data_IF_825024725231
#
_entry.id   IF_825024725231
#
_cell.length_a   1.000
_cell.length_b   1.000
_cell.length_c   1.000
_cell.angle_alpha   90.00
_cell.angle_beta   90.00
_cell.angle_gamma   90.00
#
_symmetry.space_group_name_H-M   'P 1'
#
loop_
_entity.id
_entity.type
_entity.pdbx_description
1 polymer ?
#
# COMPACT_ATOMS: atom_id res chain seq x y z
N UNK A 1 1.71 -7.75 13.29
CA UNK A 1 0.70 -7.92 11.81
C UNK A 1 0.99 -9.03 11.37
N UNK A 2 -0.34 -9.85 11.04
CA UNK A 2 -0.38 -11.25 10.15
C UNK A 2 0.59 -11.30 8.65
N UNK A 3 1.75 -12.18 9.25
CA UNK A 3 2.69 -12.76 8.26
C UNK A 3 2.22 -12.75 7.05
N UNK A 4 2.66 -12.14 5.70
CA UNK A 4 2.09 -12.78 4.31
C UNK A 4 3.74 -13.49 4.13
N UNK A 5 3.53 -15.41 3.80
CA UNK A 5 4.64 -15.73 3.65
C UNK A 5 4.97 -15.68 1.80
N UNK A 6 3.40 -16.15 1.01
CA UNK A 6 3.97 -16.54 0.27
C UNK A 6 2.73 -16.51 -1.03
N UNK A 7 2.61 -16.19 -2.15
CA UNK A 7 1.90 -15.30 -3.04
C UNK A 7 2.07 -16.02 -4.29
N UNK A 8 0.88 -17.53 -4.16
CA UNK A 8 0.52 -18.22 -5.66
C UNK A 8 -0.29 -17.43 -6.43
N UNK A 9 -0.16 -17.86 -7.67
CA UNK A 9 -1.07 -17.38 -8.82
C UNK A 9 -1.31 -18.40 -10.01
N UNK A 10 -2.82 -18.73 -10.16
CA UNK A 10 -2.96 -18.96 -11.67
C UNK A 10 -3.60 -18.01 -12.56
N UNK A 11 -3.60 -18.59 -14.01
CA UNK A 11 -4.49 -17.83 -14.47
C UNK A 11 -5.91 -16.78 -14.26
N UNK A 12 -6.61 -17.50 -13.38
CA UNK A 12 -7.79 -17.24 -13.02
C UNK A 12 -7.53 -16.80 -11.21
N UNK A 13 -6.88 -16.98 -10.37
CA UNK A 13 -7.15 -16.57 -9.19
C UNK A 13 -5.29 -16.08 -8.46
N UNK A 14 -5.41 -15.88 -7.67
CA UNK A 14 -4.59 -15.38 -6.65
C UNK A 14 -4.72 -16.05 -5.45
N UNK A 15 -3.46 -16.53 -4.49
CA UNK A 15 -3.94 -17.72 -3.31
C UNK A 15 -2.65 -16.96 -2.29
N UNK A 16 -2.72 -16.14 -1.43
CA UNK A 16 -2.38 -15.34 -0.30
C UNK A 16 -2.07 -16.42 1.00
N UNK A 17 -0.86 -16.88 1.18
CA UNK A 17 -1.03 -17.91 1.94
C UNK A 17 0.05 -17.18 3.72
N UNK A 18 -0.70 -17.12 4.21
CA UNK A 18 -0.49 -16.05 5.35
C UNK A 18 -0.82 -16.74 6.47
N UNK A 19 -0.26 -15.94 7.71
CA UNK A 19 0.32 -16.68 9.18
C UNK A 19 -1.30 -16.89 9.60
N UNK A 20 -1.74 -18.81 10.25
CA UNK A 20 -2.67 -18.61 10.70
C UNK A 20 -2.90 -18.20 12.06
N UNK A 21 -4.05 -17.09 12.44
CA UNK A 21 -4.20 -16.79 14.00
C UNK A 21 -5.26 -17.27 14.93
N UNK A 22 -5.25 -18.21 15.60
CA UNK A 22 -5.95 -19.35 16.52
C UNK A 22 -6.83 -18.73 17.23
N UNK A 23 -6.18 -17.16 18.10
CA UNK A 23 -7.04 -16.67 18.92
C UNK A 23 -8.48 -16.09 18.42
N UNK A 24 -8.83 -15.79 17.21
CA UNK A 24 -10.02 -15.39 16.53
C UNK A 24 -9.76 -13.84 16.85
N UNK A 25 -10.90 -13.11 16.83
CA UNK A 25 -11.01 -11.44 16.66
C UNK A 25 -10.98 -11.16 17.96
N UNK A 26 -10.17 -9.94 18.33
CA UNK A 26 -10.30 -9.00 19.17
C UNK A 26 -11.91 -8.98 20.08
N UNK A 27 -12.89 -8.06 19.21
CA UNK A 27 -14.34 -8.29 19.36
C UNK A 27 -15.13 -9.08 19.69
N UNK A 28 -14.65 -10.16 19.70
CA UNK A 28 -15.46 -11.17 20.07
C UNK A 28 -14.94 -11.49 21.39
N UNK A 29 -13.76 -11.27 21.64
CA UNK A 29 -13.79 -10.76 23.62
C UNK A 29 -14.81 -9.69 23.63
N UNK A 30 -15.16 -8.38 23.23
CA UNK A 30 -15.15 -7.40 23.89
C UNK A 30 -16.84 -7.13 23.35
N UNK A 31 -17.72 -8.42 22.90
CA UNK A 31 -18.94 -8.27 22.64
C UNK A 31 -19.39 -9.65 24.23
N UNK A 32 -18.88 -9.84 25.01
CA UNK A 32 -18.83 -10.01 26.56
C UNK A 32 -19.06 -8.89 27.47
N UNK A 33 -18.60 -7.13 27.03
CA UNK A 33 -18.60 -6.51 28.05
C UNK A 33 -17.59 -5.53 27.34
N UNK A 34 -17.29 -4.01 27.88
CA UNK A 34 -16.47 -3.09 27.66
C UNK A 34 -14.77 -3.67 28.27
N UNK A 35 -13.84 -2.98 28.00
CA UNK A 35 -12.51 -3.46 28.42
C UNK A 35 -12.22 -2.39 29.35
N UNK A 36 -11.21 -3.14 30.79
CA UNK A 36 -10.80 -1.88 31.22
C UNK A 36 -9.83 -1.16 30.64
N UNK A 37 -9.48 0.11 30.97
CA UNK A 37 -9.21 1.19 30.25
C UNK A 37 -7.82 0.84 29.72
N UNK A 38 -6.79 0.42 30.98
CA UNK A 38 -5.64 -0.23 31.01
C UNK A 38 -5.50 -1.17 29.80
N UNK A 39 -6.31 -2.04 29.50
CA UNK A 39 -6.46 -2.65 29.04
C UNK A 39 -6.89 -2.57 27.18
N UNK A 40 -7.52 -1.71 26.82
CA UNK A 40 -7.79 -1.08 25.67
C UNK A 40 -6.83 -0.20 25.32
N UNK A 41 -6.17 -0.09 26.33
CA UNK A 41 -4.55 0.80 26.21
C UNK A 41 -3.49 0.18 26.05
N UNK A 42 -2.87 -1.50 26.57
CA UNK A 42 -2.15 -2.39 25.70
C UNK A 42 -2.93 -2.72 24.59
N UNK A 43 -3.76 -3.03 23.67
CA UNK A 43 -3.81 -3.04 22.46
C UNK A 43 -4.05 -2.20 21.69
N UNK A 44 -4.39 -0.87 22.04
CA UNK A 44 -4.05 0.13 21.29
C UNK A 44 -2.49 0.79 21.35
N UNK A 45 -1.59 0.35 21.78
CA UNK A 45 -0.12 0.61 21.92
C UNK A 45 -0.28 -0.72 20.89
N UNK A 46 -0.03 -1.91 20.71
CA UNK A 46 -0.01 -2.77 20.04
C UNK A 46 -0.42 -2.41 18.07
N UNK A 47 -1.77 -1.71 18.20
CA UNK A 47 -2.17 -1.40 17.40
C UNK A 47 -1.54 0.04 16.74
N UNK A 48 -1.41 0.78 17.38
CA UNK A 48 -0.42 2.12 16.90
C UNK A 48 0.68 1.35 16.67
N UNK A 49 1.28 0.34 17.20
CA UNK A 49 3.05 0.09 16.75
C UNK A 49 2.96 -0.38 15.23
N UNK A 50 1.72 -1.02 14.70
CA UNK A 50 1.57 -1.71 13.61
C UNK A 50 1.18 -1.15 12.70
N UNK A 51 0.28 -0.07 12.81
CA UNK A 51 0.35 0.94 11.91
C UNK A 51 1.24 1.71 11.94
N UNK A 52 1.63 2.05 12.82
CA UNK A 52 2.87 3.39 12.67
C UNK A 52 4.14 2.51 11.58
N UNK A 53 4.72 1.37 11.94
CA UNK A 53 5.33 0.38 11.28
C UNK A 53 5.02 0.24 10.10
N UNK A 54 3.87 0.35 9.94
CA UNK A 54 3.39 0.63 7.74
C UNK A 54 3.21 2.01 7.45
N UNK A 55 2.79 2.69 8.19
CA UNK A 55 2.74 4.28 7.91
C UNK A 55 4.66 4.97 7.20
N UNK A 56 5.45 4.41 7.67
CA UNK A 56 7.00 4.59 8.16
C UNK A 56 7.31 3.87 6.85
N UNK A 57 7.08 2.74 6.02
CA UNK A 57 6.84 1.81 4.70
C UNK A 57 5.82 2.37 3.72
N UNK A 58 4.84 3.91 3.82
CA UNK A 58 4.47 4.16 2.64
C UNK A 58 3.15 3.01 2.53
N UNK A 59 2.85 1.81 3.55
CA UNK A 59 1.54 1.57 3.62
C UNK A 59 1.13 1.98 4.45
N UNK A 60 -0.48 2.21 3.80
CA UNK A 60 -1.75 2.22 4.31
C UNK A 60 -3.02 1.55 4.58
N UNK A 61 -3.55 1.00 5.85
CA UNK A 61 -4.44 0.19 6.16
C UNK A 61 -5.85 -0.03 5.56
N UNK A 62 -6.83 1.76 5.46
CA UNK A 62 -7.49 2.05 4.74
C UNK A 62 -9.02 1.57 4.80
N UNK A 63 -9.45 -0.05 5.66
CA UNK A 63 -9.93 -0.51 6.14
C UNK A 63 -9.93 -0.94 7.34
N UNK A 64 -9.33 -0.46 8.08
CA UNK A 64 -9.36 -0.82 9.64
C UNK A 64 -10.67 -1.18 10.21
N UNK A 65 -11.10 -2.30 10.80
CA UNK A 65 -12.18 -2.61 11.49
C UNK A 65 -12.17 -3.71 12.45
N UNK A 66 -13.09 -4.33 13.26
CA UNK A 66 -13.11 -5.49 13.72
C UNK A 66 -12.55 -6.19 13.57
N UNK A 67 -13.04 -6.70 12.06
CA UNK A 67 -12.71 -8.52 11.81
C UNK A 67 -11.17 -8.45 11.13
N UNK A 68 -10.40 -7.40 11.17
CA UNK A 68 -8.81 -7.07 10.55
C UNK A 68 -8.23 -7.15 11.97
N UNK A 69 -8.99 -7.36 13.36
CA UNK A 69 -7.89 -7.25 14.62
C UNK A 69 -8.10 -8.78 15.35
N UNK A 70 -7.11 -9.43 14.88
CA UNK A 70 -7.03 -10.59 15.21
C UNK A 70 -6.10 -10.71 16.89
N UNK A 71 -6.72 -12.32 17.37
CA UNK A 71 -5.49 -12.23 18.77
C UNK A 71 -5.13 -13.52 18.05
N UNK A 72 -3.47 -13.67 18.61
CA UNK A 72 -2.57 -14.97 18.41
C UNK A 72 -3.26 -15.99 20.18
N UNK A 73 -2.22 -17.07 20.29
CA UNK A 73 -2.25 -17.42 21.30
C UNK A 73 -1.84 -17.23 22.61
N UNK A 74 -0.90 -15.99 22.47
CA UNK A 74 -0.67 -15.15 23.93
C UNK A 74 -1.34 -14.48 24.39
N UNK A 75 -2.71 -13.53 23.41
CA UNK A 75 -3.78 -13.01 23.48
C UNK A 75 -3.41 -11.63 22.64
N UNK A 76 -2.10 -11.53 21.94
CA UNK A 76 -1.20 -10.25 21.98
C UNK A 76 -2.10 -10.05 20.15
N UNK A 77 -2.33 -8.62 20.02
CA UNK A 77 -3.05 -8.57 18.81
C UNK A 77 -2.24 -8.23 17.52
N UNK A 78 -2.37 -9.49 16.39
CA UNK A 78 -2.30 -9.62 14.97
C UNK A 78 -2.86 -8.81 14.41
N UNK A 79 -3.19 -7.82 13.64
CA UNK A 79 -3.18 -7.22 12.44
C UNK A 79 -3.36 -7.68 11.08
N UNK A 80 -4.35 -7.63 10.24
CA UNK A 80 -4.71 -8.58 9.01
C UNK A 80 -4.62 -7.23 7.76
N UNK A 81 -4.93 -7.90 6.52
CA UNK A 81 -5.30 -7.38 5.47
C UNK A 81 -4.78 -5.73 5.09
N UNK A 82 -3.61 -5.97 5.48
CA UNK A 82 -2.94 -5.05 4.96
C UNK A 82 -2.30 -4.64 3.35
N UNK A 83 -3.05 -3.93 2.80
CA UNK A 83 -2.62 -4.06 1.55
C UNK A 83 -3.56 -4.01 0.65
N UNK A 84 -4.66 -5.41 0.93
CA UNK A 84 -5.41 -5.38 0.22
C UNK A 84 -6.73 -4.42 -0.16
N UNK A 85 -6.48 -3.41 0.62
CA UNK A 85 -7.67 -2.43 0.61
C UNK A 85 -7.50 -1.66 -0.28
N UNK A 86 -6.14 -1.75 -0.89
CA UNK A 86 -5.72 -0.76 -2.49
C UNK A 86 -6.73 -1.19 -3.22
N UNK A 87 -6.70 -2.35 -3.04
CA UNK A 87 -7.94 -3.13 -4.22
C UNK A 87 -9.49 -2.76 -4.80
N UNK A 88 -9.89 -2.13 -3.52
CA UNK A 88 -11.05 -1.31 -3.53
C UNK A 88 -11.99 -0.57 -4.23
N UNK A 89 -10.17 0.49 -5.04
CA UNK A 89 -11.09 1.80 -5.88
C UNK A 89 -11.12 1.27 -7.07
N UNK A 90 -11.93 -0.16 -7.05
CA UNK A 90 -12.96 -0.12 -8.38
C UNK A 90 -14.34 0.21 -8.41
N UNK A 91 -14.24 1.74 -8.01
CA UNK A 91 -14.96 2.70 -8.47
C UNK A 91 -15.54 2.44 -9.76
N UNK A 92 -17.04 2.20 -9.73
CA UNK A 92 -18.00 1.83 -10.87
C UNK A 92 -18.22 3.55 -11.51
N UNK A 93 -17.97 3.58 -12.89
CA UNK A 93 -18.16 4.78 -13.75
C UNK A 93 -19.58 5.52 -13.34
N UNK A 94 -20.83 4.80 -12.24
CA UNK A 94 -22.38 5.35 -11.99
C UNK A 94 -22.31 5.98 -11.16
N UNK A 95 -21.45 6.25 -10.30
CA UNK A 95 -21.22 7.80 -9.17
C UNK A 95 -21.89 7.26 -7.73
N UNK A 96 -22.74 5.85 -8.26
CA UNK A 96 -23.56 5.58 -6.82
C UNK A 96 -22.37 4.45 -5.71
N UNK A 97 -22.57 5.07 -4.71
CA UNK A 97 -21.85 4.04 -3.46
C UNK A 97 -22.47 2.51 -3.57
N UNK A 98 -22.02 2.20 -4.33
CA UNK A 98 -22.72 0.59 -4.63
C UNK A 98 -21.92 -0.76 -4.35
N UNK A 99 -20.79 -0.35 -3.05
CA UNK A 99 -20.05 -1.13 -2.29
C UNK A 99 -19.20 -0.70 -1.13
N UNK A 100 -20.17 -0.27 -0.27
CA UNK A 100 -20.11 -0.07 1.18
C UNK A 100 -20.06 -1.34 1.79
N UNK A 101 -19.08 -2.35 1.20
CA UNK A 101 -18.97 -4.01 1.52
C UNK A 101 -18.24 -3.49 3.30
N UNK A 102 -18.52 -2.70 3.63
CA UNK A 102 -17.66 -2.94 5.39
C UNK A 102 -18.78 -1.86 6.12
N UNK A 103 -19.00 -1.87 7.43
CA UNK A 103 -19.61 -0.92 8.53
C UNK A 103 -19.21 0.46 8.44
N UNK A 104 -20.14 1.13 8.17
CA UNK A 104 -19.12 2.59 7.23
C UNK A 104 -18.84 3.77 8.59
N UNK A 105 -19.27 3.09 10.18
CA UNK A 105 -19.11 3.44 11.46
C UNK A 105 -17.35 3.71 11.56
N UNK A 106 -16.45 2.65 10.69
CA UNK A 106 -14.96 2.70 10.98
C UNK A 106 -14.53 4.14 10.12
N UNK A 107 -15.35 4.78 9.02
CA UNK A 107 -14.59 5.17 7.88
C UNK A 107 -14.53 6.72 8.18
N UNK A 108 -13.48 7.50 7.95
CA UNK A 108 -13.08 9.03 8.07
C UNK A 108 -14.05 9.58 6.61
N UNK A 109 -14.68 10.60 7.86
CA UNK A 109 -15.44 11.73 7.15
C UNK A 109 -14.83 11.93 5.84
N UNK A 110 -13.49 12.52 5.45
CA UNK A 110 -13.16 12.84 4.13
C UNK A 110 -12.79 12.10 3.52
N UNK A 111 -12.95 10.34 3.22
CA UNK A 111 -13.54 9.65 2.15
C UNK A 111 -15.01 9.58 2.06
N UNK A 112 -15.91 9.68 2.80
CA UNK A 112 -17.62 10.06 2.62
C UNK A 112 -17.42 10.68 1.41
N UNK A 113 -16.50 11.95 1.41
CA UNK A 113 -16.66 13.18 0.82
C UNK A 113 -16.26 13.12 -0.75
N UNK A 114 -15.30 11.66 -0.87
CA UNK A 114 -14.86 11.22 -2.31
C UNK A 114 -13.97 12.42 -2.99
N UNK A 115 -13.05 12.88 -1.88
CA UNK A 115 -11.73 13.62 -2.17
C UNK A 115 -10.80 13.16 -1.92
N UNK A 116 -9.45 13.30 -2.69
CA UNK A 116 -8.01 13.00 -2.38
C UNK A 116 -8.02 12.96 -1.16
N UNK A 117 -7.71 11.69 -0.27
CA UNK A 117 -7.12 11.90 0.91
C UNK A 117 -5.61 11.31 1.75
N UNK A 118 -5.48 11.68 2.54
CA UNK A 118 -4.05 10.99 3.90
C UNK A 118 -4.36 9.89 4.18
N UNK A 119 -3.92 9.00 4.12
CA UNK A 119 -4.08 7.48 3.93
C UNK A 119 -4.00 7.42 5.57
N UNK A 120 -2.55 8.30 6.38
CA UNK A 120 -1.88 7.58 7.65
C UNK A 120 -3.56 9.08 8.34
N UNK A 121 -3.65 9.83 8.34
CA UNK A 121 -5.43 10.34 8.85
C UNK A 121 -6.17 9.58 8.85
N UNK A 122 -6.65 9.15 7.48
CA UNK A 122 -7.52 8.09 7.56
C UNK A 122 -7.29 6.86 8.62
N UNK A 123 -5.94 6.03 9.03
CA UNK A 123 -6.22 5.05 9.59
C UNK A 123 -5.84 5.97 11.11
N UNK A 124 -5.70 6.55 11.13
CA UNK A 124 -5.85 7.40 12.61
C UNK A 124 -7.18 7.52 13.15
N UNK A 125 -8.14 7.83 12.20
CA UNK A 125 -9.37 8.41 12.97
C UNK A 125 -10.13 6.51 13.01
N UNK A 126 -9.89 5.68 12.03
CA UNK A 126 -10.39 4.54 12.37
C UNK A 126 -9.77 3.52 13.66
N UNK A 127 -8.33 3.83 13.83
CA UNK A 127 -7.78 3.42 15.00
C UNK A 127 -8.54 4.32 16.09
N UNK A 128 -8.55 5.67 16.50
CA UNK A 128 -10.03 6.25 17.17
C UNK A 128 -11.34 5.43 17.68
N UNK A 129 -11.48 5.15 16.25
CA UNK A 129 -12.98 4.12 16.60
C UNK A 129 -12.73 2.98 17.27
N UNK A 130 -11.86 2.43 17.00
CA UNK A 130 -11.27 1.19 17.46
C UNK A 130 -11.49 1.11 19.20
N UNK A 131 -10.52 2.12 19.47
CA UNK A 131 -10.30 2.55 20.62
C UNK A 131 -11.62 2.95 21.34
N UNK A 132 -12.48 3.49 21.16
CA UNK A 132 -13.53 3.97 21.75
C UNK A 132 -14.70 2.95 21.96
N UNK A 133 -14.66 1.87 20.52
CA UNK A 133 -15.24 0.91 20.94
C UNK A 133 -14.48 -0.17 21.95
N UNK A 134 -13.50 -0.55 22.27
CA UNK A 134 -12.49 -1.41 22.89
C UNK A 134 -12.78 -0.60 24.40
N UNK A 135 -13.03 0.56 24.88
CA UNK A 135 -13.61 0.62 26.40
C UNK A 135 -15.02 1.64 26.34
N UNK A 136 -15.92 1.78 25.22
CA UNK A 136 -17.46 1.81 25.64
C UNK A 136 -18.19 0.61 25.58
N UNK A 137 -17.52 -0.25 24.39
CA UNK A 137 -18.38 -1.50 24.61
C UNK A 137 -19.73 -1.17 22.98
N UNK A 138 -19.54 -0.21 22.38
CA UNK A 138 -20.58 0.57 21.55
C UNK A 138 -19.55 1.14 20.55
N UNK A 139 -20.09 1.41 19.37
CA UNK A 139 -19.70 2.66 18.24
C UNK A 139 -20.11 3.63 18.83
N UNK A 140 -18.50 4.90 18.38
CA UNK A 140 -19.33 6.09 18.59
C UNK A 140 -20.22 7.08 17.67
N UNK A 141 -20.11 6.33 16.64
CA UNK A 141 -21.26 6.79 15.43
C UNK A 141 -21.88 5.53 15.22
N UNK A 142 -23.39 5.75 15.68
CA UNK A 142 -24.59 4.66 15.20
C UNK A 142 -25.98 5.13 15.54
N UNK A 143 -26.40 5.13 14.69
CA UNK A 143 -28.02 5.62 14.13
C UNK A 143 -28.56 4.28 13.15
N UNK A 144 -29.66 4.20 13.69
CA UNK A 144 -30.63 2.69 12.52
C UNK A 144 -30.63 3.70 11.30
N UNK A 145 -30.38 5.23 11.40
CA UNK A 145 -31.06 6.36 9.81
C UNK A 145 -29.24 6.26 9.72
N UNK A 146 -28.95 6.10 8.31
CA UNK A 146 -27.59 6.40 7.77
C UNK A 146 -27.27 7.46 7.30
N UNK A 147 -28.06 8.43 6.85
CA UNK A 147 -28.05 10.29 7.34
C UNK A 147 -27.71 10.53 8.75
N UNK A 148 -28.20 10.30 9.60
CA UNK A 148 -28.14 10.71 10.88
C UNK A 148 -26.70 10.38 11.33
N UNK A 149 -26.92 8.89 11.12
CA UNK A 149 -25.18 8.68 11.36
C UNK A 149 -24.15 8.95 10.58
N UNK A 150 -24.13 9.47 9.35
CA UNK A 150 -23.38 10.28 8.25
C UNK A 150 -23.16 11.97 9.19
N UNK A 151 -24.66 12.26 9.39
CA UNK A 151 -24.12 13.77 10.04
C UNK A 151 -23.42 13.73 11.11
N UNK A 152 -23.27 13.14 12.49
CA UNK A 152 -22.51 12.22 13.32
C UNK A 152 -20.94 12.23 13.16
N UNK A 153 -21.38 11.47 12.15
CA UNK A 153 -19.31 11.39 11.82
C UNK A 153 -18.96 12.77 11.20
N UNK A 154 -19.90 13.50 11.00
CA UNK A 154 -19.26 14.20 10.15
C UNK A 154 -18.98 15.91 10.43
N UNK A 155 -19.60 15.79 12.14
CA UNK A 155 -19.69 16.74 12.71
C UNK A 155 -18.72 16.27 13.56
N UNK A 156 -18.07 15.29 13.96
CA UNK A 156 -17.80 15.00 14.81
C UNK A 156 -18.60 14.44 16.20
N UNK A 157 -19.39 14.18 16.09
CA UNK A 157 -20.47 14.05 17.17
C UNK A 157 -20.74 12.88 17.96
N UNK A 158 -19.88 12.46 19.09
CA UNK A 158 -19.72 10.98 19.88
C UNK A 158 -20.36 11.50 21.26
N UNK A 159 -20.75 10.26 22.25
CA UNK A 159 -21.00 10.92 23.73
C UNK A 159 -20.00 9.47 24.12
N UNK A 160 -18.49 10.08 24.96
CA UNK A 160 -17.95 9.51 25.91
C UNK A 160 -18.81 8.39 26.98
N UNK A 161 -19.32 7.54 27.34
CA UNK A 161 -19.87 7.41 28.46
C UNK A 161 -19.06 7.51 29.81
N UNK A 162 -19.88 7.72 31.21
CA UNK A 162 -19.56 7.73 32.45
C UNK A 162 -18.10 7.36 32.94
N UNK A 163 -17.78 6.33 32.70
CA UNK A 163 -16.44 5.46 32.99
C UNK A 163 -15.14 5.64 32.59
N UNK A 164 -15.25 6.44 31.56
CA UNK A 164 -14.04 6.51 30.97
C UNK A 164 -13.47 7.99 31.26
N UNK A 165 -12.05 8.00 31.85
CA UNK A 165 -11.06 8.75 32.26
C UNK A 165 -10.74 10.09 31.26
N UNK A 166 -11.00 11.61 32.05
CA UNK A 166 -10.65 12.25 31.06
C UNK A 166 -10.02 12.33 30.60
N UNK A 167 -8.85 11.61 30.77
CA UNK A 167 -7.38 11.94 29.68
C UNK A 167 -7.73 11.30 28.53
N UNK A 168 -8.29 9.77 29.06
CA UNK A 168 -9.17 9.13 27.74
C UNK A 168 -10.10 9.73 26.76
N UNK A 169 -11.10 10.41 27.54
CA UNK A 169 -11.71 11.40 26.57
C UNK A 169 -10.97 12.53 25.37
N UNK A 170 -10.09 13.51 26.03
CA UNK A 170 -9.13 13.72 25.65
C UNK A 170 -8.31 13.51 24.00
N UNK A 171 -7.62 12.49 24.71
CA UNK A 171 -7.28 11.47 23.61
C UNK A 171 -8.36 11.22 22.46
N UNK A 172 -9.48 10.58 22.51
CA UNK A 172 -10.42 10.07 21.96
C UNK A 172 -10.67 11.49 20.76
N UNK A 173 -10.95 12.48 21.82
CA UNK A 173 -11.67 13.87 20.61
C UNK A 173 -10.36 14.49 19.57
N UNK A 174 -8.85 13.83 20.34
CA UNK A 174 -7.62 14.40 18.93
C UNK A 174 -7.63 12.91 17.93
N UNK A 175 -8.00 12.25 18.62
CA UNK A 175 -8.30 10.96 17.07
C UNK A 175 -8.84 10.84 16.18
N UNK A 176 -10.41 11.32 16.76
CA UNK A 176 -12.06 11.95 15.95
C UNK A 176 -11.75 13.23 15.57
N UNK A 177 -10.60 13.70 15.57
CA UNK A 177 -10.58 15.07 14.69
C UNK A 177 -11.41 15.12 13.06
N UNK A 178 -12.63 15.48 13.04
CA UNK A 178 -12.99 15.55 11.57
C UNK A 178 -12.27 16.11 10.75
N UNK A 179 -11.36 17.36 10.95
CA UNK A 179 -10.16 17.75 10.29
C UNK A 179 -9.12 16.91 10.40
N UNK A 180 -8.41 16.52 9.27
CA UNK A 180 -7.50 15.48 8.70
C UNK A 180 -6.36 16.49 8.68
N UNK A 181 -6.63 18.07 9.09
CA UNK A 181 -4.88 18.83 8.92
C UNK A 181 -4.95 18.74 10.29
N UNK A 182 -5.21 18.58 11.36
CA UNK A 182 -5.77 18.95 12.91
C UNK A 182 -5.35 17.45 13.77
N UNK A 183 -6.10 16.89 13.03
CA UNK A 183 -6.28 14.85 13.41
C UNK A 183 -4.89 14.64 13.76
N UNK A 184 -4.46 14.38 14.69
CA UNK A 184 -3.55 13.78 15.89
C UNK A 184 -2.52 12.76 14.63
N UNK A 185 -1.13 12.98 14.87
CA UNK A 185 0.27 11.94 14.21
C UNK A 185 0.25 10.99 14.98
N UNK A 186 0.32 9.74 14.40
CA UNK A 186 1.22 8.33 15.07
C UNK A 186 2.30 9.60 16.43
N UNK A 187 2.96 9.73 15.68
CA UNK A 187 3.86 10.82 16.60
C UNK A 187 3.29 11.82 17.77
N UNK A 188 2.21 12.32 17.49
CA UNK A 188 1.67 13.10 18.42
C UNK A 188 1.44 12.35 19.48
N UNK A 189 0.60 10.98 19.27
CA UNK A 189 -0.09 9.94 19.98
C UNK A 189 0.89 9.53 21.08
N UNK A 190 2.38 8.94 20.48
CA UNK A 190 3.36 8.71 21.73
C UNK A 190 4.06 9.73 22.72
N UNK A 191 3.32 10.89 22.50
CA UNK A 191 3.71 11.89 23.03
C UNK A 191 2.61 12.39 24.20
N UNK A 192 1.25 11.90 23.82
CA UNK A 192 -0.01 11.56 24.89
C UNK A 192 0.52 11.09 26.19
N UNK A 193 -0.29 12.35 27.14
CA UNK A 193 -0.28 11.77 28.45
C UNK A 193 -1.28 10.04 28.66
N UNK A 194 -1.91 10.07 27.86
CA UNK A 194 -3.30 8.62 28.36
C UNK A 194 -2.03 7.97 27.19
N UNK A 195 -1.64 7.42 26.08
CA UNK A 195 -0.90 7.01 25.93
C UNK A 195 0.69 6.34 26.53
N UNK A 196 1.51 7.53 26.86
CA UNK A 196 2.37 7.05 27.77
C UNK A 196 2.07 6.12 28.87
N UNK A 197 1.29 6.03 29.45
CA UNK A 197 1.46 5.19 30.67
C UNK A 197 1.30 3.87 29.98
N UNK A 198 2.39 3.01 31.00
CA UNK A 198 2.87 1.97 30.73
C UNK A 198 3.46 1.45 29.28
N UNK A 199 3.45 2.49 28.68
CA UNK A 199 3.99 2.25 27.05
C UNK A 199 5.68 1.63 27.02
N UNK A 200 5.89 0.47 26.27
CA UNK A 200 7.36 0.07 26.34
C UNK A 200 7.25 -0.08 24.53
N UNK A 201 8.24 0.36 23.94
CA UNK A 201 8.45 0.34 21.94
C UNK A 201 8.10 -1.11 22.31
N UNK A 202 7.68 -1.73 21.11
CA UNK A 202 7.57 -3.01 20.68
C UNK A 202 9.00 -2.39 19.63
N UNK A 203 9.72 -3.92 19.78
CA UNK A 203 10.67 -3.44 19.06
C UNK A 203 10.63 -4.44 17.65
N UNK A 204 10.71 -4.22 16.33
CA UNK A 204 10.54 -4.64 15.18
C UNK A 204 11.46 -5.61 14.80
N UNK A 205 11.55 -6.92 15.23
CA UNK A 205 12.92 -7.80 14.88
C UNK A 205 12.58 -7.61 13.30
N UNK A 206 13.39 -7.06 12.57
CA UNK A 206 13.63 -7.64 10.79
C UNK A 206 14.55 -8.68 10.44
N UNK A 207 13.74 -10.12 11.10
CA UNK A 207 14.25 -11.04 10.43
C UNK A 207 14.39 -10.73 8.96
N UNK A 208 15.61 -10.46 9.09
CA UNK A 208 16.52 -10.56 7.47
C UNK A 208 15.56 -11.51 6.54
N UNK A 209 15.51 -10.62 5.20
CA UNK A 209 15.20 -11.61 3.77
C UNK A 209 16.82 -11.08 3.62
N UNK A 210 17.38 -12.34 3.06
CA UNK A 210 18.80 -11.92 2.50
C UNK A 210 18.67 -11.34 1.61
N UNK A 211 19.78 -10.54 1.81
CA UNK A 211 20.21 -9.14 1.01
C UNK A 211 19.78 -9.64 -0.60
N UNK A 212 19.41 -7.82 -1.28
CA UNK A 212 19.67 -8.02 -2.40
C UNK A 212 21.60 -7.98 -2.82
N UNK A 213 22.13 -9.22 -3.00
CA UNK A 213 23.81 -9.26 -2.83
C UNK A 213 24.41 -8.48 -3.15
N UNK A 214 25.23 -7.81 -2.33
CA UNK A 214 26.47 -7.08 -2.38
C UNK A 214 27.67 -8.32 -2.50
N UNK A 215 27.29 -9.40 -2.40
CA UNK A 215 27.87 -10.42 -2.43
C UNK A 215 28.36 -11.41 -3.94
N UNK A 216 29.36 -11.26 -4.07
CA UNK A 216 29.66 -12.18 -5.10
C UNK A 216 28.78 -13.30 -5.79
N UNK A 217 27.49 -13.49 -6.30
CA UNK A 217 27.18 -14.44 -6.58
C UNK A 217 26.45 -14.61 -7.88
N UNK A 218 26.87 -15.63 -8.77
CA UNK A 218 26.75 -15.28 -10.28
C UNK A 218 25.41 -16.39 -10.27
N UNK A 219 24.18 -15.86 -10.57
CA UNK A 219 23.03 -17.01 -10.85
C UNK A 219 21.95 -16.19 -11.20
N UNK A 220 21.25 -16.42 -12.18
CA UNK A 220 20.37 -15.38 -12.86
C UNK A 220 18.71 -16.04 -11.77
N UNK A 221 18.29 -14.71 -11.26
CA UNK A 221 17.60 -14.14 -10.35
C UNK A 221 16.27 -14.76 -11.16
N UNK A 222 15.56 -15.82 -11.16
CA UNK A 222 14.23 -16.09 -11.52
C UNK A 222 13.20 -15.38 -10.53
N UNK A 223 11.85 -14.54 -11.70
CA UNK A 223 11.36 -13.87 -10.61
C UNK A 223 9.73 -14.85 -10.32
N UNK A 224 9.51 -15.12 -8.93
CA UNK A 224 8.16 -15.51 -8.40
C UNK A 224 7.27 -14.57 -8.42
N UNK A 225 6.00 -15.41 -8.57
CA UNK A 225 4.48 -15.00 -8.35
C UNK A 225 4.80 -13.45 -7.56
N UNK A 226 5.03 -13.81 -6.75
CA UNK A 226 4.75 -12.75 -5.44
C UNK A 226 5.84 -11.16 -6.23
N UNK A 227 6.81 -11.36 -7.20
CA UNK A 227 7.10 -10.51 -7.71
C UNK A 227 6.58 -9.69 -8.72
N UNK A 228 5.83 -10.85 -9.61
CA UNK A 228 5.46 -10.30 -10.66
C UNK A 228 3.68 -9.49 -10.51
N UNK A 229 3.47 -9.67 -9.17
CA UNK A 229 2.33 -9.44 -8.90
C UNK A 229 2.20 -7.75 -7.91
N UNK A 230 3.39 -7.78 -7.52
CA UNK A 230 3.83 -6.63 -6.81
C UNK A 230 4.20 -5.29 -8.15
N UNK A 231 4.11 -6.11 -9.76
CA UNK A 231 4.27 -4.97 -10.66
C UNK A 231 3.15 -4.78 -11.51
N UNK A 232 2.12 -5.59 -11.29
CA UNK A 232 0.98 -4.93 -11.94
C UNK A 232 0.47 -3.26 -11.48
N UNK A 233 -0.13 -2.67 -12.78
CA UNK A 233 -0.44 -1.41 -12.53
C UNK A 233 -2.12 -1.39 -11.78
N UNK A 234 -2.62 -2.93 -11.33
CA UNK A 234 -3.54 -2.46 -10.40
C UNK A 234 -3.76 -3.26 -9.20
N UNK A 235 -2.33 -3.74 -9.12
CA UNK A 235 -2.07 -4.66 -7.53
C UNK A 235 -0.76 -4.11 -7.35
N UNK A 236 -0.25 -2.60 -7.18
CA UNK A 236 0.74 -2.06 -7.18
C UNK A 236 1.18 -1.87 -5.49
N UNK A 237 1.66 -3.25 -4.95
CA UNK A 237 2.54 -3.50 -3.51
C UNK A 237 3.91 -2.70 -4.25
N UNK A 238 3.86 -2.15 -4.96
CA UNK A 238 5.89 -1.39 -4.87
C UNK A 238 5.59 -0.25 -3.67
N UNK A 239 4.33 0.04 -3.43
CA UNK A 239 4.56 1.03 -2.18
C UNK A 239 4.69 0.35 -0.72
N UNK A 240 5.23 -1.04 -0.78
CA UNK A 240 5.37 -1.91 0.29
C UNK A 240 7.20 -1.72 0.58
N UNK A 241 7.69 -1.48 -0.53
CA UNK A 241 8.85 -1.09 -1.00
C UNK A 241 9.33 -0.70 -1.44
N UNK A 242 10.39 0.23 -0.88
CA UNK A 242 11.25 1.44 -1.42
C UNK A 242 11.51 1.18 -2.69
N UNK A 243 10.63 2.20 -3.51
CA UNK A 243 11.30 2.42 -5.01
C UNK A 243 11.50 4.15 -4.71
N UNK A 244 12.51 3.74 -5.14
CA UNK A 244 13.64 5.19 -5.34
C UNK A 244 12.79 6.16 -6.90
N UNK A 245 12.79 7.46 -6.44
CA UNK A 245 12.29 8.36 -7.82
C UNK A 245 13.64 7.84 -8.81
N UNK A 246 13.16 7.56 -10.19
CA UNK A 246 14.16 7.17 -11.14
C UNK A 246 14.50 5.89 -11.85
N UNK A 247 13.38 4.87 -10.82
CA UNK A 247 13.51 3.65 -11.79
C UNK A 247 12.18 3.09 -12.71
N UNK A 248 12.29 2.94 -13.50
CA UNK A 248 11.67 2.07 -14.83
C UNK A 248 11.71 0.77 -15.20
N UNK A 249 10.13 0.10 -15.26
CA UNK A 249 10.37 -0.89 -15.59
C UNK A 249 9.30 -1.47 -16.40
N UNK A 250 10.15 -2.67 -17.37
CA UNK A 250 9.41 -2.95 -18.44
C UNK A 250 9.22 -4.86 -18.37
N UNK A 251 8.38 -5.62 -19.13
CA UNK A 251 8.71 -6.86 -19.93
C UNK A 251 8.93 -6.66 -21.01
N UNK A 252 9.85 -7.69 -21.60
CA UNK A 252 10.07 -8.07 -23.05
C UNK A 252 9.70 -9.63 -23.31
N UNK A 253 9.77 -9.39 -24.65
CA UNK A 253 10.12 -10.88 -25.34
C UNK A 253 11.61 -10.99 -25.51
N UNK A 254 12.23 -12.43 -24.72
CA UNK A 254 13.49 -12.46 -24.96
C UNK A 254 14.09 -12.94 -23.95
N UNK A 255 15.09 -14.06 -24.14
CA UNK A 255 16.00 -14.27 -22.80
C UNK A 255 16.67 -13.21 -22.28
N UNK A 256 17.08 -13.25 -20.86
CA UNK A 256 18.06 -11.94 -20.29
C UNK A 256 19.58 -11.13 -21.55
N UNK A 257 20.10 -12.49 -21.62
CA UNK A 257 21.22 -12.27 -22.63
C UNK A 257 21.25 -11.51 -23.87
N UNK A 258 19.85 -11.65 -24.44
CA UNK A 258 19.44 -10.92 -25.86
C UNK A 258 19.40 -9.44 -25.30
N UNK A 259 18.33 -9.29 -23.94
CA UNK A 259 17.96 -7.86 -23.92
C UNK A 259 19.58 -7.28 -23.59
N UNK A 260 20.50 -7.65 -22.89
CA UNK A 260 21.21 -7.13 -22.41
C UNK A 260 22.18 -7.18 -23.62
N UNK A 261 22.96 -7.45 -24.92
CA UNK A 261 23.04 -7.45 -25.95
C UNK A 261 22.22 -6.83 -26.65
N UNK A 262 20.70 -6.46 -26.49
CA UNK A 262 20.39 -5.25 -26.97
C UNK A 262 20.68 -4.10 -26.50
N UNK A 263 21.03 -4.26 -25.15
CA UNK A 263 20.89 -2.86 -24.39
C UNK A 263 22.54 -2.11 -24.66
N UNK A 264 23.50 -3.15 -25.14
CA UNK A 264 24.82 -2.73 -25.56
C UNK A 264 24.68 -1.90 -26.85
N UNK A 265 24.26 -2.73 -27.77
CA UNK A 265 24.66 -2.23 -29.18
C UNK A 265 24.08 -0.46 -29.08
N UNK A 266 22.36 -0.90 -28.63
CA UNK A 266 22.34 0.59 -28.80
C UNK A 266 22.90 1.96 -28.01
N UNK A 267 23.29 1.24 -26.78
CA UNK A 267 24.03 1.61 -25.98
C UNK A 267 25.30 2.64 -26.96
N UNK A 268 26.43 1.63 -27.64
CA UNK A 268 27.14 2.22 -28.20
C UNK A 268 26.59 2.55 -29.30
N UNK A 269 25.47 2.49 -29.79
CA UNK A 269 25.68 3.66 -30.94
C UNK A 269 25.02 5.05 -30.50
N UNK A 270 24.62 5.22 -29.49
CA UNK A 270 24.76 6.77 -29.06
C UNK A 270 25.79 6.89 -28.18
N UNK A 271 26.91 6.28 -28.64
CA UNK A 271 28.27 6.86 -28.02
C UNK A 271 28.43 6.59 -26.35
N UNK A 272 27.74 5.75 -25.75
CA UNK A 272 28.19 5.43 -24.94
C UNK A 272 28.85 3.91 -24.05
N UNK A 273 29.77 4.27 -23.05
CA UNK A 273 30.57 3.04 -22.49
C UNK A 273 29.95 2.35 -21.37
N UNK A 274 30.06 1.22 -21.86
CA UNK A 274 29.85 -0.08 -20.76
C UNK A 274 30.95 -0.30 -19.35
N UNK A 275 30.12 0.68 -18.41
CA UNK A 275 30.85 0.76 -16.84
C UNK A 275 31.04 -0.44 -16.47
N UNK A 276 30.09 -1.94 -16.20
CA UNK A 276 30.19 -2.71 -15.60
C UNK A 276 29.01 -3.63 -16.59
N UNK A 277 29.44 -4.90 -16.42
CA UNK A 277 28.63 -6.17 -17.34
C UNK A 277 28.55 -7.23 -16.64
N UNK A 278 27.56 -7.79 -15.86
CA UNK A 278 26.96 -9.18 -15.33
C UNK A 278 26.13 -9.80 -15.83
N UNK A 279 26.03 -11.09 -15.75
CA UNK A 279 25.18 -12.08 -16.24
C UNK A 279 23.78 -11.47 -16.36
N UNK A 280 23.32 -10.57 -15.74
CA UNK A 280 21.70 -10.22 -15.79
C UNK A 280 21.85 -8.81 -15.83
N UNK A 281 22.68 -7.97 -15.51
CA UNK A 281 22.39 -6.47 -15.97
C UNK A 281 24.39 -5.77 -16.83
N UNK A 282 23.34 -4.69 -16.71
CA UNK A 282 24.73 -4.05 -17.60
C UNK A 282 24.31 -2.46 -17.38
N UNK A 283 25.63 -1.51 -16.92
CA UNK A 283 25.56 -0.10 -16.70
C UNK A 283 26.73 0.37 -18.22
N UNK A 284 25.53 1.21 -18.91
CA UNK A 284 26.35 2.70 -19.69
C UNK A 284 26.28 3.77 -19.15
N UNK A 285 27.24 4.48 -19.56
CA UNK A 285 27.80 5.39 -19.03
C UNK A 285 28.40 6.48 -19.75
N UNK A 286 27.66 7.71 -19.89
CA UNK A 286 27.55 8.79 -21.27
C UNK A 286 29.27 9.34 -21.35
N UNK A 287 29.81 9.51 -21.92
CA UNK A 287 31.74 9.94 -22.50
C UNK A 287 32.03 10.89 -21.64
N UNK A 288 31.07 11.82 -21.09
CA UNK A 288 31.68 13.08 -20.22
C UNK A 288 31.38 12.31 -18.78
N UNK A 289 30.38 11.46 -18.61
CA UNK A 289 29.95 10.80 -17.15
C UNK A 289 29.38 11.76 -15.70
N UNK A 290 28.53 12.73 -16.43
CA UNK A 290 27.12 13.31 -16.38
C UNK A 290 25.75 12.58 -15.91
N UNK A 291 25.81 11.08 -16.85
CA UNK A 291 24.84 10.65 -16.50
C UNK A 291 25.29 9.17 -17.06
N UNK A 292 24.62 8.02 -16.16
CA UNK A 292 24.20 7.05 -16.80
C UNK A 292 23.19 6.14 -16.53
N UNK A 293 23.08 4.88 -17.04
CA UNK A 293 21.64 3.71 -17.13
C UNK A 293 21.80 2.71 -16.83
N UNK A 294 21.71 2.36 -15.01
CA UNK A 294 21.82 0.65 -15.00
C UNK A 294 20.57 0.07 -15.66
N UNK A 295 20.72 -1.03 -16.11
CA UNK A 295 19.78 -2.03 -16.64
C UNK A 295 20.13 -3.22 -16.18
N UNK A 296 19.33 -3.99 -15.22
CA UNK A 296 18.84 -4.71 -14.62
C UNK A 296 18.05 -6.04 -15.54
N UNK A 297 18.44 -7.33 -15.86
CA UNK A 297 17.33 -8.07 -16.27
C UNK A 297 17.20 -9.23 -15.47
N UNK A 298 15.58 -9.50 -15.81
CA UNK A 298 15.41 -10.87 -14.72
C UNK A 298 14.47 -11.67 -15.57
N UNK A 299 14.56 -12.85 -15.20
CA UNK A 299 14.29 -14.63 -16.45
C UNK A 299 12.70 -14.37 -15.32
N UNK A 300 11.59 -14.24 -16.36
CA UNK A 300 10.66 -14.47 -16.31
C UNK A 300 9.84 -15.33 -16.32
N UNK A 301 9.67 -16.20 -17.94
CA UNK A 301 9.73 -17.35 -18.45
C UNK A 301 10.87 -17.80 -19.57
N UNK A 302 11.10 -19.17 -19.97
CA UNK A 302 11.43 -19.50 -21.32
C UNK A 302 11.71 -18.53 -22.62
N UNK A 303 10.72 -17.20 -22.69
CA UNK A 303 10.60 -16.56 -23.55
C UNK A 303 10.28 -14.85 -23.40
N UNK A 304 10.17 -14.91 -22.09
CA UNK A 304 10.30 -13.13 -21.28
C UNK A 304 10.89 -13.06 -20.54
N UNK A 305 11.70 -11.57 -20.29
CA UNK A 305 12.35 -11.29 -19.46
C UNK A 305 11.23 -9.67 -18.97
N UNK A 306 12.02 -9.29 -17.47
CA UNK A 306 11.41 -7.94 -17.04
C UNK A 306 13.02 -7.27 -16.73
N UNK A 307 12.85 -6.29 -17.42
CA UNK A 307 13.94 -5.10 -17.64
C UNK A 307 13.77 -4.04 -16.77
N UNK A 308 15.18 -4.05 -15.65
CA UNK A 308 14.90 -2.79 -14.69
C UNK A 308 15.82 -1.66 -14.94
N UNK A 309 15.22 -0.36 -15.01
CA UNK A 309 16.05 0.36 -15.55
C UNK A 309 16.04 1.86 -14.11
N UNK A 310 17.35 1.75 -14.18
CA UNK A 310 17.91 3.21 -13.29
C UNK A 310 18.69 3.85 -13.66
N UNK A 311 18.13 5.09 -12.93
CA UNK A 311 18.71 6.56 -13.90
C UNK A 311 19.89 7.04 -12.83
N UNK A 312 21.07 7.16 -13.31
CA UNK A 312 21.98 7.81 -12.35
C UNK A 312 22.36 9.12 -13.28
N UNK A 313 22.44 10.60 -12.25
CA UNK A 313 23.18 11.65 -12.89
C UNK A 313 22.16 13.19 -12.31
N UNK A 314 22.41 13.73 -12.43
CA UNK A 314 21.63 14.86 -13.09
C UNK A 314 20.56 15.45 -13.94
N UNK A 315 21.07 14.82 -14.74
CA UNK A 315 20.32 15.21 -16.20
C UNK A 315 19.51 14.35 -16.63
N UNK A 316 18.45 14.85 -16.14
CA UNK A 316 16.86 13.69 -16.34
C UNK A 316 16.52 13.93 -17.67
N UNK A 317 17.17 14.85 -18.44
CA UNK A 317 16.25 14.90 -20.08
C UNK A 317 17.18 14.26 -20.85
N UNK A 318 18.50 14.25 -20.60
CA UNK A 318 19.43 12.77 -21.75
C UNK A 318 18.73 11.68 -21.72
N UNK A 319 18.78 11.02 -20.28
CA UNK A 319 17.98 10.30 -19.75
C UNK A 319 16.92 9.75 -20.46
N UNK A 320 15.64 10.63 -20.44
CA UNK A 320 14.17 10.21 -21.58
C UNK A 320 14.50 10.19 -22.64
N UNK A 321 15.64 11.16 -23.25
CA UNK A 321 15.76 10.63 -24.43
C UNK A 321 16.12 9.57 -24.84
N UNK A 322 17.03 9.45 -24.07
CA UNK A 322 17.73 8.01 -24.39
C UNK A 322 17.08 6.60 -24.26
N UNK A 323 16.31 7.03 -22.97
CA UNK A 323 15.40 5.81 -22.79
C UNK A 323 13.94 5.68 -23.26
N UNK A 324 13.17 6.23 -23.77
CA UNK A 324 11.75 6.51 -24.17
C UNK A 324 12.10 6.79 -25.28
N UNK A 325 13.30 7.37 -26.29
CA UNK A 325 13.11 7.60 -27.84
C UNK A 325 13.85 6.25 -28.31
N UNK A 326 15.19 5.72 -27.87
CA UNK A 326 15.88 4.77 -28.26
C UNK A 326 15.93 3.37 -27.79
N UNK A 327 16.03 3.12 -26.54
CA UNK A 327 15.97 1.79 -25.63
C UNK A 327 14.67 1.05 -25.48
N UNK A 328 14.07 1.64 -25.16
CA UNK A 328 12.44 1.39 -24.80
C UNK A 328 11.88 1.03 -26.22
N UNK A 329 11.68 1.74 -27.39
CA UNK A 329 11.17 1.22 -28.49
C UNK A 329 11.56 -0.20 -29.01
N UNK A 330 12.68 -0.09 -28.85
CA UNK A 330 13.72 -1.46 -29.32
C UNK A 330 12.94 -2.83 -28.48
N UNK A 331 13.36 -2.46 -26.91
CA UNK A 331 13.35 -3.67 -26.02
C UNK A 331 11.53 -4.26 -26.22
N UNK A 332 11.02 -3.32 -26.71
CA UNK A 332 9.41 -3.65 -26.89
C UNK A 332 9.43 -4.17 -28.27
N UNK A 333 10.36 -4.27 -29.04
CA UNK A 333 10.38 -4.88 -30.40
C UNK A 333 9.58 -4.62 -31.65
N UNK A 334 9.51 -3.00 -31.65
CA UNK A 334 9.14 -1.97 -32.99
C UNK A 334 7.31 -1.77 -32.68
N UNK A 335 6.41 -2.70 -31.84
CA UNK A 335 5.25 -1.69 -31.66
C UNK A 335 5.14 -1.50 -30.48
N UNK A 336 4.92 0.13 -30.93
CA UNK A 336 4.05 0.98 -29.98
C UNK A 336 2.63 0.32 -29.72
N UNK A 337 2.79 -0.60 -28.90
CA UNK A 337 1.55 -0.51 -27.77
C UNK A 337 1.50 0.35 -27.10
N UNK A 338 1.14 1.83 -27.42
CA UNK A 338 0.67 2.97 -26.34
C UNK A 338 -0.61 2.33 -26.22
N UNK A 339 -0.61 2.29 -24.82
CA UNK A 339 -2.06 2.06 -24.25
C UNK A 339 -2.29 3.64 -24.08
N UNK A 340 -2.60 4.38 -25.20
CA UNK A 340 -3.61 5.65 -25.39
C UNK A 340 -4.94 5.46 -25.06
N UNK A 341 -5.77 6.04 -24.14
CA UNK A 341 -7.22 5.96 -23.91
C UNK A 341 -7.70 6.11 -25.22
N UNK A 342 -8.25 5.38 -25.67
CA UNK A 342 -9.10 5.21 -26.96
C UNK A 342 -10.56 6.05 -25.97
N UNK A 343 -10.16 7.52 -26.26
CA UNK A 343 -11.85 8.02 -25.87
C UNK A 343 -13.05 7.33 -27.00
N UNK A 344 -13.80 6.79 -26.56
CA UNK A 344 -14.45 6.40 -27.58
C UNK A 344 -15.64 7.45 -28.09
N UNK A 345 -15.89 7.90 -29.04
CA UNK A 345 -16.30 9.22 -29.71
C UNK A 345 -18.28 8.76 -29.03
N UNK A 346 -19.09 9.74 -28.40
CA UNK A 346 -20.45 9.80 -28.35
C UNK A 346 -20.90 9.37 -29.33
N UNK A 347 -21.81 8.24 -29.57
CA UNK A 347 -22.37 7.89 -30.63
C UNK A 347 -24.18 9.05 -30.37
N UNK A 348 -24.73 9.69 -31.44
CA UNK A 348 -25.81 10.22 -31.13
C UNK A 348 -27.48 9.61 -30.70
N UNK A 349 -27.69 10.23 -29.35
CA UNK A 349 -29.23 10.32 -28.94
C UNK A 349 -30.09 9.71 -30.19
N UNK A 350 -30.84 8.68 -29.21
CA UNK A 350 -32.06 7.63 -30.05
C UNK A 350 -33.14 8.53 -29.45
N UNK A 351 -33.85 9.57 -30.52
CA UNK A 351 -35.01 9.73 -29.42
C UNK A 351 -36.00 8.78 -29.69
N UNK A 352 -36.62 8.52 -28.44
CA UNK A 352 -37.78 7.48 -28.75
C UNK A 352 -38.93 8.61 -28.41
N UNK A 353 -40.04 8.32 -29.69
CA UNK A 353 -41.38 8.98 -29.68
C UNK A 353 -42.09 8.11 -29.00
N UNK A 354 -42.91 9.04 -27.61
CA UNK A 354 -44.11 8.94 -27.15
C UNK A 354 -44.97 8.36 -28.35
N UNK A 355 -45.68 7.26 -28.09
CA UNK A 355 -47.24 6.54 -28.23
C UNK A 355 -47.27 5.69 -27.18
#
# INVERSE_FOLDING_TARGET
IVRLHEVLATKTKIYFIMDFVRGGELFAKVSKGRFGEDLSRRYFHQLISAVGYCHTRGVFHRDLKPENLLLDENGDLKVSDFGLSALRDQIRPDGLLHTLCGTPAYVAPEILAKRGYDGTKVDVWSCGVVLFVLAAGYLPFNDPNLMVMYRKIYNGEFRCPRWMSPDLRRFLSRLLDTNPETRITVDGMTRDPWFKKGYKEIKFHEEYRPESGSGSGSEVVDLNAFDIITFSSGLDLSRLFRQKEGEERLVVSGTPEKVLEMAEEVGAAEGMAVRWKKECGVELEGLNGDYGIGIDVSRLTAELAVVEVKMRGVDAVAFRNLWDEKLKPQLLGGATTSYHQEVEPESPESQVASD
#
